data_IF_539097372304
#
_entry.id   IF_539097372304
#
_cell.length_a   1.000
_cell.length_b   1.000
_cell.length_c   1.000
_cell.angle_alpha   90.00
_cell.angle_beta   90.00
_cell.angle_gamma   90.00
#
_symmetry.space_group_name_H-M   'P 1'
#
loop_
_entity.id
_entity.type
_entity.pdbx_description
1 polymer ?
#
# COMPACT_ATOMS: atom_id res chain seq x y z
N UNK A 1 31.93 -30.12 63.71
CA UNK A 1 31.04 -30.73 64.02
C UNK A 1 30.52 -28.90 63.06
N UNK A 2 29.93 -29.20 62.34
CA UNK A 2 28.42 -29.43 61.32
C UNK A 2 27.97 -27.71 61.79
N UNK A 3 27.36 -27.45 60.65
CA UNK A 3 26.23 -26.78 59.81
C UNK A 3 25.74 -25.37 61.25
N UNK A 4 25.75 -24.09 59.72
CA UNK A 4 25.10 -23.18 59.50
C UNK A 4 25.12 -22.39 58.46
N UNK A 5 23.99 -21.87 57.61
CA UNK A 5 24.63 -20.40 57.05
C UNK A 5 24.64 -20.46 55.50
N UNK A 6 23.92 -21.81 54.93
CA UNK A 6 23.20 -21.09 53.27
C UNK A 6 22.29 -21.40 53.30
N UNK A 7 21.42 -19.65 54.11
CA UNK A 7 20.37 -19.29 53.76
C UNK A 7 20.36 -17.66 53.87
N UNK A 8 21.10 -16.99 53.09
CA UNK A 8 21.29 -15.77 52.51
C UNK A 8 21.62 -15.43 51.27
N UNK A 9 21.20 -15.94 50.12
CA UNK A 9 21.05 -15.90 49.16
C UNK A 9 20.30 -16.64 48.24
N UNK A 10 19.18 -16.38 49.14
CA UNK A 10 17.59 -17.35 48.18
C UNK A 10 16.58 -15.99 48.17
N UNK A 11 17.08 -14.31 48.54
CA UNK A 11 16.25 -13.23 48.51
C UNK A 11 15.93 -12.35 47.63
N UNK A 12 17.31 -12.16 46.31
CA UNK A 12 17.89 -11.58 45.92
C UNK A 12 17.28 -12.21 43.90
N UNK A 13 17.19 -13.77 43.84
CA UNK A 13 16.77 -14.11 43.06
C UNK A 13 14.94 -14.46 42.71
N UNK A 14 14.34 -14.20 43.86
CA UNK A 14 13.22 -13.86 43.86
C UNK A 14 12.41 -12.80 42.87
N UNK A 15 13.07 -11.50 43.47
CA UNK A 15 12.48 -10.20 42.57
C UNK A 15 13.28 -10.14 40.74
N UNK A 16 14.52 -10.52 40.79
CA UNK A 16 14.46 -10.34 39.35
C UNK A 16 13.45 -11.23 38.50
N UNK A 17 12.96 -12.40 39.30
CA UNK A 17 12.31 -13.11 37.86
C UNK A 17 10.26 -12.20 38.10
N UNK A 18 10.60 -11.93 38.84
CA UNK A 18 9.46 -11.16 39.34
C UNK A 18 9.22 -9.74 38.36
N UNK A 19 10.26 -9.08 38.29
CA UNK A 19 9.96 -7.78 36.92
C UNK A 19 10.43 -7.87 35.70
N UNK A 20 10.99 -9.47 35.59
CA UNK A 20 10.92 -9.73 33.60
C UNK A 20 9.61 -10.85 33.16
N UNK A 21 8.88 -10.81 34.00
CA UNK A 21 7.88 -11.02 33.86
C UNK A 21 6.79 -9.94 33.56
N UNK A 22 6.45 -9.10 34.04
CA UNK A 22 6.03 -7.30 34.02
C UNK A 22 6.09 -6.85 32.81
N UNK A 23 6.83 -6.80 32.01
CA UNK A 23 6.96 -5.89 30.84
C UNK A 23 6.72 -6.36 29.16
N UNK A 24 6.11 -7.54 29.17
CA UNK A 24 5.38 -8.05 27.87
C UNK A 24 4.33 -7.74 27.67
N UNK A 25 3.61 -7.15 28.37
CA UNK A 25 1.92 -6.45 28.97
C UNK A 25 2.12 -5.16 27.58
N UNK A 26 2.66 -4.57 26.82
CA UNK A 26 1.46 -3.26 26.31
C UNK A 26 2.20 -4.24 24.33
N UNK A 27 1.93 -5.52 23.94
CA UNK A 27 1.31 -5.51 22.71
C UNK A 27 0.12 -5.53 22.46
N UNK A 28 -0.52 -4.16 22.39
CA UNK A 28 -1.51 -3.73 21.59
C UNK A 28 -1.05 -4.64 20.38
N UNK A 29 -1.84 -5.82 20.24
CA UNK A 29 -2.48 -6.09 18.96
C UNK A 29 -2.93 -5.45 18.66
N UNK A 30 -3.09 -3.95 17.71
CA UNK A 30 -3.98 -3.24 17.18
C UNK A 30 -4.12 -4.39 15.86
N UNK A 31 -5.27 -5.41 15.85
CA UNK A 31 -5.54 -6.25 14.83
C UNK A 31 -6.79 -4.90 14.77
N UNK A 32 -6.03 -4.08 13.33
CA UNK A 32 -6.97 -3.70 12.90
C UNK A 32 -7.61 -4.71 11.72
N UNK A 33 -8.53 -5.53 11.88
CA UNK A 33 -9.41 -6.00 11.51
C UNK A 33 -10.31 -5.13 10.27
N UNK A 34 -9.45 -4.16 9.54
CA UNK A 34 -9.99 -3.94 8.45
C UNK A 34 -10.00 -4.68 7.36
N UNK A 35 -11.00 -5.31 7.40
CA UNK A 35 -11.50 -6.54 6.75
C UNK A 35 -11.84 -5.37 5.36
N UNK A 36 -12.07 -5.90 4.33
CA UNK A 36 -12.66 -4.81 3.12
C UNK A 36 -13.31 -4.08 3.40
N UNK A 37 -13.71 -2.75 3.41
CA UNK A 37 -14.47 -1.48 3.98
C UNK A 37 -15.90 -1.83 2.80
N UNK A 38 -16.59 -2.51 3.10
CA UNK A 38 -18.15 -2.68 2.58
C UNK A 38 -18.56 -1.30 1.83
N UNK A 39 -17.64 -0.94 0.83
CA UNK A 39 -18.38 0.57 0.40
C UNK A 39 -20.60 0.11 0.07
N UNK A 40 -20.66 1.60 0.38
CA UNK A 40 -22.27 1.52 -0.11
C UNK A 40 -22.30 1.95 -1.65
N UNK A 41 -23.33 1.46 -2.55
CA UNK A 41 -23.73 1.66 -3.90
C UNK A 41 -23.49 2.93 -4.32
N UNK A 42 -24.13 3.97 -3.34
CA UNK A 42 -24.09 5.58 -4.02
C UNK A 42 -22.10 5.99 -3.46
N UNK A 43 -21.31 5.22 -2.51
CA UNK A 43 -19.71 5.34 -2.45
C UNK A 43 -19.27 4.73 -3.82
N UNK A 44 -19.14 3.65 -4.05
CA UNK A 44 -18.55 3.06 -5.14
C UNK A 44 -18.96 4.10 -6.27
N UNK A 45 -20.42 4.52 -6.45
CA UNK A 45 -20.75 5.61 -8.09
C UNK A 45 -19.64 6.34 -7.89
N UNK A 46 -19.19 6.87 -6.32
CA UNK A 46 -18.76 8.61 -6.08
C UNK A 46 -17.60 7.94 -6.51
N UNK A 47 -17.08 6.80 -6.02
CA UNK A 47 -15.08 6.55 -6.51
C UNK A 47 -14.91 5.96 -7.73
N UNK A 48 -16.09 5.74 -8.54
CA UNK A 48 -15.71 5.37 -10.05
C UNK A 48 -15.82 6.63 -10.86
N UNK A 49 -16.72 7.45 -10.47
CA UNK A 49 -17.24 8.75 -10.97
C UNK A 49 -16.27 9.30 -12.28
N UNK A 50 -14.85 9.68 -11.32
CA UNK A 50 -13.55 10.59 -11.95
C UNK A 50 -13.54 9.67 -13.42
N UNK A 51 -13.45 8.02 -13.32
CA UNK A 51 -13.15 7.41 -14.47
C UNK A 51 -14.60 6.64 -15.18
N UNK A 52 -15.42 7.08 -14.40
CA UNK A 52 -16.45 6.63 -15.49
C UNK A 52 -16.79 7.13 -17.15
N UNK A 53 -16.59 8.19 -17.26
CA UNK A 53 -16.50 8.28 -19.07
C UNK A 53 -15.39 7.78 -19.81
N UNK A 54 -14.28 7.36 -19.43
CA UNK A 54 -13.70 6.73 -20.39
C UNK A 54 -14.16 5.37 -21.16
N UNK A 55 -13.07 5.26 -22.45
CA UNK A 55 -13.84 3.87 -22.70
C UNK A 55 -13.62 2.83 -21.66
N UNK A 56 -14.39 1.16 -22.21
CA UNK A 56 -14.23 0.07 -21.41
C UNK A 56 -12.92 -0.17 -21.17
N UNK A 57 -11.98 0.01 -22.29
CA UNK A 57 -10.93 -0.52 -22.49
C UNK A 57 -9.83 -0.11 -21.71
N UNK A 58 -9.86 1.44 -21.27
CA UNK A 58 -9.06 2.34 -20.32
C UNK A 58 -9.31 2.27 -18.87
N UNK A 59 -10.85 2.05 -18.53
CA UNK A 59 -11.08 1.63 -16.98
C UNK A 59 -10.76 0.49 -17.19
N UNK A 60 -10.70 -0.66 -17.90
CA UNK A 60 -10.33 -1.80 -17.61
C UNK A 60 -8.40 -1.74 -16.89
N UNK A 61 -7.55 -0.69 -17.43
CA UNK A 61 -6.71 -0.62 -17.23
C UNK A 61 -6.43 -0.11 -16.06
N UNK A 62 -7.27 0.90 -15.88
CA UNK A 62 -7.21 2.15 -14.87
C UNK A 62 -7.17 0.85 -13.47
N UNK A 63 -8.51 -0.17 -13.64
CA UNK A 63 -8.67 -0.44 -12.52
C UNK A 63 -7.59 -1.44 -12.27
N UNK A 64 -7.42 -2.48 -12.72
CA UNK A 64 -5.81 -3.31 -12.62
C UNK A 64 -4.44 -2.75 -12.88
N UNK A 65 -4.32 -1.17 -12.98
CA UNK A 65 -3.21 -0.46 -12.64
C UNK A 65 -3.29 0.17 -11.15
N UNK A 66 -4.32 0.55 -10.86
CA UNK A 66 -4.71 0.49 -9.01
C UNK A 66 -4.08 -0.38 -7.92
N UNK A 67 -3.58 -1.51 -8.46
CA UNK A 67 -3.29 -3.02 -7.75
C UNK A 67 -1.61 -2.33 -7.65
N UNK A 68 -0.98 -1.80 -8.57
CA UNK A 68 0.43 -1.17 -8.42
C UNK A 68 0.44 -0.28 -8.26
N UNK A 69 0.16 0.59 -7.37
CA UNK A 69 0.45 2.24 -6.92
C UNK A 69 1.77 2.86 -6.73
N UNK A 70 2.73 2.21 -6.35
CA UNK A 70 4.47 2.51 -6.82
C UNK A 70 4.83 2.63 -8.15
N UNK A 71 4.42 1.71 -9.30
CA UNK A 71 4.24 1.30 -10.56
C UNK A 71 3.72 2.83 -11.18
N UNK A 72 2.31 3.16 -11.28
CA UNK A 72 1.59 4.24 -11.42
C UNK A 72 2.32 5.73 -10.85
N UNK A 73 2.94 5.69 -9.84
CA UNK A 73 3.87 7.11 -9.55
C UNK A 73 5.17 6.92 -10.12
N UNK A 74 5.78 5.65 -11.12
CA UNK A 74 6.82 5.94 -11.68
C UNK A 74 6.38 6.12 -12.87
N UNK A 75 5.53 5.49 -13.56
CA UNK A 75 4.99 6.03 -14.76
C UNK A 75 4.27 7.69 -14.96
N UNK A 76 3.66 8.19 -13.94
CA UNK A 76 3.35 9.43 -14.24
C UNK A 76 4.66 10.23 -13.69
N UNK A 77 5.68 10.05 -13.25
CA UNK A 77 6.71 10.70 -13.12
C UNK A 77 7.59 10.49 -14.72
N UNK A 78 7.40 9.72 -15.14
CA UNK A 78 8.06 9.54 -16.49
C UNK A 78 7.27 10.06 -17.77
N UNK A 79 5.68 9.87 -17.50
CA UNK A 79 5.26 10.92 -18.30
C UNK A 79 5.68 12.60 -18.25
N UNK A 80 5.25 12.87 -17.12
CA UNK A 80 5.90 14.59 -16.49
C UNK A 80 7.40 15.11 -16.98
N UNK A 81 7.97 14.10 -17.21
CA UNK A 81 9.48 14.10 -17.72
C UNK A 81 9.61 14.02 -19.07
N UNK A 82 8.78 13.35 -19.90
CA UNK A 82 8.32 12.80 -21.27
C UNK A 82 7.34 13.59 -22.03
N UNK A 83 7.21 15.17 -21.73
CA UNK A 83 5.99 15.74 -22.22
C UNK A 83 5.70 15.96 -23.92
N UNK A 84 6.73 15.25 -24.43
CA UNK A 84 6.50 15.24 -26.22
C UNK A 84 6.39 13.77 -26.68
N UNK A 85 6.48 12.80 -25.73
CA UNK A 85 5.83 11.50 -26.13
C UNK A 85 4.70 11.18 -25.57
N UNK A 86 3.77 10.74 -27.02
CA UNK A 86 2.50 10.17 -26.54
C UNK A 86 1.96 9.12 -27.26
N UNK A 87 0.50 8.75 -26.81
CA UNK A 87 0.11 7.70 -27.96
C UNK A 87 1.20 6.53 -27.17
N UNK A 88 0.69 5.77 -28.51
CA UNK A 88 1.83 4.66 -28.30
C UNK A 88 3.02 4.88 -28.69
N UNK A 89 3.71 5.72 -28.98
CA UNK A 89 4.91 5.80 -28.79
C UNK A 89 5.45 6.22 -27.52
N UNK A 90 4.41 6.36 -26.31
CA UNK A 90 4.58 6.54 -24.83
C UNK A 90 4.88 4.90 -24.44
N UNK A 91 4.02 4.31 -24.96
CA UNK A 91 3.80 2.92 -24.66
C UNK A 91 4.86 2.16 -25.04
N UNK A 92 5.60 2.49 -26.53
CA UNK A 92 6.66 1.56 -27.05
C UNK A 92 7.69 2.02 -25.70
N UNK A 93 8.04 2.99 -26.04
CA UNK A 93 9.58 3.75 -24.64
C UNK A 93 9.45 3.21 -23.10
N UNK A 94 8.55 2.34 -22.69
CA UNK A 94 8.24 1.90 -21.45
C UNK A 94 8.16 0.56 -21.18
N UNK A 95 8.34 -0.05 -22.73
CA UNK A 95 7.90 -1.47 -22.98
C UNK A 95 9.01 -1.93 -22.03
N UNK A 96 10.52 -1.53 -21.53
CA UNK A 96 10.99 -2.56 -21.09
C UNK A 96 11.05 -2.72 -19.62
N UNK A 97 10.33 -1.35 -18.94
CA UNK A 97 9.96 -0.96 -17.47
C UNK A 97 9.27 -2.13 -16.99
N UNK A 98 9.36 -2.51 -15.30
CA UNK A 98 9.20 -3.79 -14.70
C UNK A 98 7.75 -3.78 -14.47
N UNK A 99 6.89 -2.93 -15.26
CA UNK A 99 5.47 -2.45 -14.84
C UNK A 99 5.16 -3.10 -15.29
N UNK A 100 3.24 -3.55 -14.42
CA UNK A 100 2.53 -4.07 -15.29
C UNK A 100 2.10 -3.69 -16.83
N UNK A 101 1.15 -4.10 -17.46
CA UNK A 101 1.26 -3.99 -18.93
C UNK A 101 -0.08 -2.76 -18.57
N UNK A 102 -0.99 -3.22 -18.04
CA UNK A 102 -1.96 -1.83 -17.65
C UNK A 102 -1.31 -0.70 -17.35
N UNK A 103 -0.19 -0.58 -16.47
CA UNK A 103 0.71 0.72 -16.02
C UNK A 103 1.41 1.38 -17.29
N UNK A 104 1.48 0.35 -17.99
CA UNK A 104 2.31 0.48 -19.40
C UNK A 104 1.19 1.02 -20.47
N UNK A 105 0.35 0.49 -20.32
CA UNK A 105 -0.84 1.44 -21.24
C UNK A 105 -1.60 2.45 -20.93
N UNK A 106 -1.64 2.59 -19.72
CA UNK A 106 -2.08 4.38 -19.19
C UNK A 106 -0.30 5.37 -18.97
N UNK A 107 0.74 5.10 -19.73
CA UNK A 107 1.38 6.30 -20.26
C UNK A 107 0.57 6.85 -21.65
N UNK A 108 0.06 6.30 -22.25
CA UNK A 108 -0.58 7.06 -23.74
C UNK A 108 -2.33 7.70 -23.15
N UNK A 109 -2.92 7.80 -21.73
CA UNK A 109 -3.79 8.49 -21.10
C UNK A 109 -3.39 9.42 -19.62
N UNK A 110 -2.05 10.53 -19.86
CA UNK A 110 -2.34 11.23 -18.67
C UNK A 110 -3.06 11.57 -18.10
N UNK A 111 -4.19 11.74 -18.60
CA UNK A 111 -5.53 12.62 -18.12
C UNK A 111 -6.05 11.62 -16.81
N UNK A 112 -5.76 10.08 -17.03
CA UNK A 112 -5.86 9.26 -15.96
C UNK A 112 -5.17 8.74 -14.71
N UNK A 113 -4.20 8.69 -15.62
CA UNK A 113 -2.69 8.43 -14.73
C UNK A 113 -2.06 9.02 -14.20
N UNK A 114 -2.37 10.24 -14.04
CA UNK A 114 -1.75 11.75 -13.19
C UNK A 114 -2.78 11.75 -11.80
N UNK A 115 -4.14 11.99 -12.06
CA UNK A 115 -4.78 11.88 -10.96
C UNK A 115 -4.72 10.51 -10.10
N UNK A 116 -4.60 9.26 -10.60
CA UNK A 116 -3.55 7.99 -10.01
C UNK A 116 -2.68 8.24 -8.87
N UNK A 117 -2.14 8.95 -9.35
CA UNK A 117 -0.42 9.26 -8.54
C UNK A 117 -0.62 9.96 -8.08
N UNK A 118 -1.30 11.18 -8.07
CA UNK A 118 -1.79 12.78 -7.52
C UNK A 118 -2.45 12.52 -6.65
N UNK A 119 -3.42 11.37 -6.08
CA UNK A 119 -4.47 10.61 -5.36
C UNK A 119 -4.33 9.27 -5.14
N UNK A 120 -3.21 8.75 -4.51
CA UNK A 120 -2.43 8.02 -3.71
C UNK A 120 -3.89 7.13 -3.62
N UNK A 121 -4.35 7.59 -2.19
CA UNK A 121 -5.64 7.28 -1.18
C UNK A 121 -6.65 6.77 -2.19
N UNK A 122 -6.69 7.40 -3.14
CA UNK A 122 -8.09 7.04 -4.09
C UNK A 122 -7.78 5.74 -5.28
N UNK A 123 -6.46 5.85 -5.51
CA UNK A 123 -6.10 4.37 -5.94
C UNK A 123 -5.84 3.10 -5.32
N UNK A 124 -5.58 3.72 -4.20
CA UNK A 124 -5.87 1.93 -3.07
C UNK A 124 -7.34 1.96 -2.85
N UNK A 125 -8.32 3.01 -2.99
CA UNK A 125 -9.56 2.41 -2.42
C UNK A 125 -9.80 1.54 -4.04
N UNK A 126 -9.51 1.88 -5.20
CA UNK A 126 -9.78 1.24 -6.66
C UNK A 126 -9.33 -0.37 -6.34
N UNK A 127 -7.86 -0.01 -5.83
CA UNK A 127 -8.09 -1.91 -6.15
C UNK A 127 -6.54 -1.81 -5.01
#
# INVERSE_FOLDING_TARGET
MTRCSVRRLNWIGAWIIACFLASIGSAWAQENSAGPASFKPEELEALVAPIALYPDSVLAQALMASTYPLEVVQAARWVKANPNVKGDAAIKAVESQPWDVSVKSLVAFPQVLEPMSDKLDWTQKLG
#
